data_IF_120787161480
#
_entry.id   IF_120787161480
#
_cell.length_a   1.000
_cell.length_b   1.000
_cell.length_c   1.000
_cell.angle_alpha   90.00
_cell.angle_beta   90.00
_cell.angle_gamma   90.00
#
_symmetry.space_group_name_H-M   'P 1'
#
loop_
_entity.id
_entity.type
_entity.pdbx_description
1 polymer ?
#
# COMPACT_ATOMS: atom_id res chain seq x y z
N UNK A 1 8.00 -15.91 -72.35
CA UNK A 1 9.29 -14.63 -72.10
C UNK A 1 7.96 -13.69 -72.54
N UNK A 2 7.10 -13.18 -71.31
CA UNK A 2 6.27 -12.29 -70.67
C UNK A 2 6.86 -11.36 -69.92
N UNK A 3 7.01 -10.17 -70.26
CA UNK A 3 7.43 -8.61 -69.56
C UNK A 3 6.37 -8.47 -69.17
N UNK A 4 6.13 -8.18 -67.17
CA UNK A 4 5.37 -8.28 -66.73
C UNK A 4 5.24 -6.53 -66.63
N UNK A 5 4.43 -5.22 -67.46
CA UNK A 5 5.14 -4.18 -67.01
C UNK A 5 4.19 -3.71 -65.66
N UNK A 6 5.21 -2.78 -65.21
CA UNK A 6 5.02 -2.44 -63.84
C UNK A 6 4.22 -0.95 -64.20
N UNK A 7 2.94 -1.20 -63.43
CA UNK A 7 2.08 0.17 -63.56
C UNK A 7 2.11 1.09 -62.15
N UNK A 8 3.31 1.84 -62.46
CA UNK A 8 3.30 3.04 -61.71
C UNK A 8 2.16 3.69 -61.17
N UNK A 9 1.62 4.14 -59.84
CA UNK A 9 0.74 4.66 -59.56
C UNK A 9 1.05 6.01 -59.62
N UNK A 10 0.81 7.09 -60.22
CA UNK A 10 1.30 7.94 -60.44
C UNK A 10 -0.13 9.26 -59.84
N UNK A 11 0.26 9.06 -58.40
CA UNK A 11 -0.95 10.34 -57.82
C UNK A 11 -0.81 11.55 -58.29
N UNK A 12 -1.49 12.47 -59.17
CA UNK A 12 -1.51 13.32 -59.20
C UNK A 12 -2.20 14.61 -58.73
N UNK A 13 -1.47 14.63 -57.50
CA UNK A 13 -1.73 16.08 -56.53
C UNK A 13 -1.66 17.14 -56.91
N UNK A 14 -3.32 17.71 -56.72
CA UNK A 14 -4.11 19.51 -57.50
C UNK A 14 -2.85 20.14 -56.07
N UNK A 15 -2.56 21.18 -57.15
CA UNK A 15 -2.21 21.93 -55.62
C UNK A 15 -3.14 22.88 -54.42
N UNK A 16 -4.48 22.33 -54.73
CA UNK A 16 -5.62 22.54 -53.77
C UNK A 16 -5.26 21.59 -52.66
N UNK A 17 -5.27 19.78 -53.04
CA UNK A 17 -4.99 18.84 -52.19
C UNK A 17 -4.06 19.03 -51.18
N UNK A 18 -2.43 19.83 -51.85
CA UNK A 18 -1.63 19.76 -51.36
C UNK A 18 -1.71 20.86 -49.90
N UNK A 19 -2.58 21.98 -50.28
CA UNK A 19 -2.75 23.44 -49.41
C UNK A 19 -3.39 22.12 -48.24
N UNK A 20 -4.00 22.02 -48.88
CA UNK A 20 -5.47 21.34 -47.77
C UNK A 20 -4.48 20.28 -46.48
N UNK A 21 -3.51 19.22 -47.63
CA UNK A 21 -3.02 18.07 -46.29
C UNK A 21 -2.03 18.99 -46.15
N UNK A 22 -1.12 19.90 -46.03
CA UNK A 22 -0.44 20.91 -45.58
C UNK A 22 -1.07 21.89 -44.20
N UNK A 23 -2.17 21.99 -44.11
CA UNK A 23 -3.27 22.50 -43.81
C UNK A 23 -3.81 21.76 -42.46
N UNK A 24 -3.74 20.18 -42.85
CA UNK A 24 -4.43 19.08 -41.99
C UNK A 24 -2.94 18.89 -41.29
N UNK A 25 -1.58 18.82 -41.59
CA UNK A 25 -0.53 17.99 -41.05
C UNK A 25 -0.16 19.31 -39.91
N UNK A 26 -0.13 20.67 -40.24
CA UNK A 26 -0.17 21.81 -39.33
C UNK A 26 -1.54 22.36 -37.98
N UNK A 27 -2.60 21.75 -38.43
CA UNK A 27 -3.39 21.47 -37.66
C UNK A 27 -3.36 20.31 -36.30
N UNK A 28 -2.72 19.19 -37.00
CA UNK A 28 -2.67 18.51 -36.03
C UNK A 28 -1.51 18.43 -34.77
N UNK A 29 -0.44 19.33 -35.62
CA UNK A 29 0.79 19.56 -34.81
C UNK A 29 0.67 20.66 -33.76
N UNK A 30 -0.08 21.65 -33.82
CA UNK A 30 -0.74 23.07 -33.24
C UNK A 30 -1.75 21.69 -31.85
N UNK A 31 -2.18 21.14 -32.29
CA UNK A 31 -3.47 20.33 -31.56
C UNK A 31 -2.57 19.27 -30.66
N UNK A 32 -1.56 18.65 -31.33
CA UNK A 32 -0.57 18.19 -30.57
C UNK A 32 -0.11 18.97 -29.80
N UNK A 33 0.29 20.14 -30.08
CA UNK A 33 1.02 20.88 -28.98
C UNK A 33 0.24 21.48 -28.01
N UNK A 34 -0.88 21.90 -28.24
CA UNK A 34 -1.75 22.16 -27.34
C UNK A 34 -2.45 21.71 -26.16
N UNK A 35 -2.51 20.08 -26.40
CA UNK A 35 -2.72 19.02 -25.53
C UNK A 35 -1.76 18.52 -24.97
N UNK A 36 -0.27 18.78 -25.42
CA UNK A 36 0.80 18.31 -24.46
C UNK A 36 0.78 19.46 -23.56
N UNK A 37 0.82 20.62 -24.23
CA UNK A 37 1.02 21.84 -23.02
C UNK A 37 0.19 22.10 -22.40
N UNK A 38 -1.07 21.62 -22.32
CA UNK A 38 -2.44 21.12 -21.31
C UNK A 38 -2.05 20.55 -20.30
N UNK A 39 -1.92 18.96 -20.79
CA UNK A 39 -1.35 18.02 -20.05
C UNK A 39 -0.12 18.63 -19.03
N UNK A 40 0.81 19.66 -19.58
CA UNK A 40 1.99 19.73 -19.10
C UNK A 40 1.86 20.37 -17.92
N UNK A 41 0.67 21.93 -17.99
CA UNK A 41 0.26 22.60 -17.52
C UNK A 41 -0.74 22.34 -16.25
N UNK A 42 -1.48 21.07 -16.48
CA UNK A 42 -2.03 20.27 -15.19
C UNK A 42 -0.90 20.31 -13.72
N UNK A 43 -1.27 20.51 -12.70
CA UNK A 43 -0.18 20.06 -11.74
C UNK A 43 -0.10 18.98 -11.35
N UNK A 44 1.36 18.55 -10.73
CA UNK A 44 1.28 16.87 -10.58
C UNK A 44 0.64 16.14 -9.92
N UNK A 45 -0.60 16.79 -9.26
CA UNK A 45 -1.95 16.09 -8.89
C UNK A 45 -2.70 15.87 -9.48
N UNK A 46 -2.80 15.86 -11.00
CA UNK A 46 -3.78 15.25 -12.31
C UNK A 46 -2.93 14.68 -12.80
N UNK A 47 -1.46 14.53 -13.03
CA UNK A 47 -0.79 13.74 -14.06
C UNK A 47 -1.27 12.20 -13.82
N UNK A 48 -2.16 11.74 -14.59
CA UNK A 48 -2.47 10.44 -14.94
C UNK A 48 -2.30 9.51 -13.69
N UNK A 49 -2.76 9.92 -12.56
CA UNK A 49 -2.81 8.88 -11.34
C UNK A 49 -4.22 7.76 -11.51
N UNK A 50 -4.49 7.47 -12.98
CA UNK A 50 -5.28 6.31 -13.03
C UNK A 50 -4.92 4.78 -12.76
N UNK A 51 -5.70 4.34 -11.57
CA UNK A 51 -4.52 3.30 -11.35
C UNK A 51 -4.86 2.38 -12.56
N UNK A 52 -6.04 2.44 -13.21
CA UNK A 52 -5.69 1.60 -14.73
C UNK A 52 -4.94 1.82 -15.53
N UNK A 53 -4.15 3.12 -15.96
CA UNK A 53 -2.51 3.38 -16.39
C UNK A 53 -1.95 2.91 -15.73
N UNK A 54 -1.56 2.91 -14.53
CA UNK A 54 -0.45 2.09 -13.07
C UNK A 54 -0.83 0.17 -13.71
N UNK A 55 -1.47 0.27 -13.80
CA UNK A 55 -1.76 -1.54 -14.11
C UNK A 55 -1.73 -1.53 -15.65
N UNK A 56 -1.76 -0.98 -16.51
CA UNK A 56 -2.04 -1.35 -17.95
C UNK A 56 -0.52 -1.05 -18.23
N UNK A 57 0.43 -0.15 -17.56
CA UNK A 57 1.66 -0.17 -17.84
C UNK A 57 2.83 -1.23 -17.38
N UNK A 58 2.51 -1.61 -16.29
CA UNK A 58 2.88 -2.53 -15.40
C UNK A 58 2.91 -4.40 -15.62
N UNK A 59 1.41 -4.10 -16.40
CA UNK A 59 1.51 -5.24 -17.42
C UNK A 59 1.69 -5.72 -18.63
N UNK A 60 2.34 -4.18 -19.15
CA UNK A 60 3.11 -4.71 -20.63
C UNK A 60 4.08 -5.46 -20.28
N UNK A 61 3.82 -6.68 -20.81
CA UNK A 61 5.24 -7.73 -21.49
C UNK A 61 6.15 -7.21 -22.73
N UNK A 62 7.18 -7.68 -22.89
CA UNK A 62 7.55 -7.66 -23.98
C UNK A 62 6.77 -8.12 -25.28
N UNK A 63 6.00 -8.84 -25.39
CA UNK A 63 5.42 -9.09 -26.64
C UNK A 63 4.47 -8.11 -26.69
N UNK A 64 4.01 -7.46 -26.36
CA UNK A 64 2.95 -6.48 -25.96
C UNK A 64 4.02 -5.11 -26.98
N UNK A 65 5.39 -5.23 -26.72
CA UNK A 65 5.61 -3.84 -27.37
C UNK A 65 6.13 -4.73 -28.84
N UNK A 66 6.66 -5.65 -29.18
CA UNK A 66 6.14 -6.71 -30.45
C UNK A 66 5.06 -6.49 -30.96
N UNK A 67 3.97 -6.19 -30.46
CA UNK A 67 2.68 -6.41 -31.03
C UNK A 67 2.69 -4.79 -31.79
N UNK A 68 2.74 -3.78 -30.71
CA UNK A 68 2.89 -2.16 -31.13
C UNK A 68 3.59 -2.28 -32.65
N UNK A 69 5.26 -2.73 -32.48
CA UNK A 69 5.76 -2.32 -33.98
C UNK A 69 5.41 -3.36 -34.53
N UNK A 70 4.73 -4.51 -34.81
CA UNK A 70 4.51 -5.33 -35.60
C UNK A 70 3.11 -4.21 -36.43
N UNK A 71 2.37 -3.17 -35.68
CA UNK A 71 1.52 -2.00 -36.65
C UNK A 71 1.70 -1.57 -37.53
N UNK A 72 3.19 -1.13 -37.15
CA UNK A 72 3.82 -0.50 -38.55
C UNK A 72 4.32 -1.23 -39.57
N UNK A 73 4.97 -2.61 -38.42
CA UNK A 73 5.80 -3.27 -39.56
C UNK A 73 5.38 -4.59 -39.32
N UNK A 74 4.50 -5.34 -40.11
CA UNK A 74 4.31 -6.72 -40.08
C UNK A 74 5.90 -7.86 -39.82
N UNK A 75 6.72 -7.61 -40.15
CA UNK A 75 7.80 -8.58 -39.62
C UNK A 75 7.90 -8.89 -38.45
N UNK A 76 7.80 -7.94 -37.50
CA UNK A 76 8.10 -8.07 -35.84
C UNK A 76 6.82 -9.03 -35.68
N UNK A 77 5.91 -9.27 -36.52
CA UNK A 77 5.21 -10.00 -35.27
C UNK A 77 5.23 -11.55 -35.61
N UNK A 78 6.38 -11.74 -36.97
CA UNK A 78 7.05 -13.52 -37.57
C UNK A 78 7.50 -13.58 -35.54
N UNK A 79 8.30 -12.70 -34.89
CA UNK A 79 8.79 -13.77 -33.42
C UNK A 79 8.08 -13.84 -32.67
N UNK A 80 6.60 -13.23 -32.51
CA UNK A 80 5.60 -13.44 -31.56
C UNK A 80 5.23 -15.14 -31.80
N UNK A 81 4.97 -15.89 -30.07
CA UNK A 81 4.65 -17.73 -29.91
C UNK A 81 3.28 -17.30 -31.07
N UNK A 82 2.86 -18.37 -31.31
CA UNK A 82 1.84 -18.88 -32.57
C UNK A 82 0.54 -18.36 -31.28
N UNK A 83 0.80 -18.24 -29.85
CA UNK A 83 -0.70 -18.26 -29.08
C UNK A 83 -0.53 -16.85 -28.33
N UNK A 84 0.55 -15.80 -28.53
CA UNK A 84 0.29 -14.49 -28.30
C UNK A 84 -1.15 -13.89 -28.77
N UNK A 85 -2.03 -13.20 -28.07
CA UNK A 85 -2.92 -12.70 -28.11
C UNK A 85 -2.82 -10.79 -28.32
N UNK A 86 -3.01 -10.82 -29.46
CA UNK A 86 -2.94 -9.02 -29.80
C UNK A 86 -4.00 -8.10 -28.70
N UNK A 87 -3.25 -6.82 -28.62
CA UNK A 87 -3.54 -6.18 -27.76
C UNK A 87 -5.03 -5.81 -28.23
N UNK A 88 -5.63 -5.26 -27.54
CA UNK A 88 -7.04 -4.72 -27.33
C UNK A 88 -7.13 -3.05 -27.13
N UNK A 89 -6.27 -2.70 -27.95
CA UNK A 89 -6.60 -1.04 -27.71
C UNK A 89 -8.10 -0.41 -27.45
N UNK A 90 -9.02 -1.05 -28.38
CA UNK A 90 -10.68 -0.91 -27.70
C UNK A 90 -11.18 -1.14 -26.16
N UNK A 91 -10.91 -2.35 -25.64
CA UNK A 91 -10.79 -2.58 -24.93
C UNK A 91 -10.11 -1.78 -23.09
N UNK A 92 -8.89 -1.49 -23.98
CA UNK A 92 -7.75 -0.20 -23.02
C UNK A 92 -8.23 1.14 -23.05
N UNK A 93 -8.65 1.67 -24.36
CA UNK A 93 -9.39 2.94 -24.07
C UNK A 93 -10.37 2.84 -23.72
N UNK A 94 -11.44 1.63 -23.16
CA UNK A 94 -12.33 1.97 -22.27
C UNK A 94 -12.54 1.44 -21.06
N UNK A 95 -10.93 0.88 -20.37
CA UNK A 95 -10.65 1.12 -19.00
C UNK A 95 -10.77 2.04 -18.68
N UNK A 96 -9.41 2.52 -19.32
CA UNK A 96 -9.22 4.28 -18.83
C UNK A 96 -9.75 5.19 -18.72
N UNK A 97 -11.14 5.04 -19.58
CA UNK A 97 -12.42 6.04 -19.98
C UNK A 97 -12.80 5.76 -19.11
N UNK A 98 -13.20 4.09 -18.34
CA UNK A 98 -14.21 4.25 -18.07
C UNK A 98 -14.28 3.52 -16.41
N UNK A 99 -13.22 2.97 -16.27
CA UNK A 99 -11.58 1.97 -15.22
C UNK A 99 -12.83 0.77 -15.05
N UNK A 100 -13.35 0.65 -16.18
CA UNK A 100 -14.15 -1.06 -16.16
C UNK A 100 -13.00 -1.72 -17.08
N UNK A 101 -12.71 -3.15 -16.54
CA UNK A 101 -11.93 -3.90 -17.17
C UNK A 101 -13.00 -4.72 -18.33
N UNK A 102 -13.62 -4.68 -19.31
CA UNK A 102 -14.52 -5.62 -20.08
C UNK A 102 -14.09 -7.08 -20.25
N UNK A 103 -12.96 -7.87 -19.91
CA UNK A 103 -12.50 -9.05 -19.87
C UNK A 103 -12.83 -9.36 -18.35
N UNK A 104 -12.89 -8.88 -17.53
CA UNK A 104 -13.44 -8.87 -15.99
C UNK A 104 -14.98 -8.49 -14.98
N UNK A 105 -15.70 -9.18 -15.66
CA UNK A 105 -17.20 -8.87 -15.05
C UNK A 105 -17.05 -8.36 -13.59
N UNK A 106 -16.25 -8.46 -12.77
CA UNK A 106 -15.79 -8.48 -11.71
C UNK A 106 -15.48 -7.18 -11.88
N UNK A 107 -14.94 -5.86 -12.19
CA UNK A 107 -14.60 -4.72 -12.58
C UNK A 107 -15.78 -3.83 -12.51
N UNK A 108 -16.82 -4.37 -13.10
CA UNK A 108 -18.79 -3.67 -13.53
C UNK A 108 -18.88 -3.88 -11.76
N UNK A 109 -19.28 -5.00 -11.51
CA UNK A 109 -20.58 -5.64 -10.18
C UNK A 109 -19.36 -4.83 -9.10
N UNK A 110 -18.18 -4.97 -9.22
CA UNK A 110 -17.09 -4.54 -7.52
C UNK A 110 -17.36 -3.42 -6.62
N UNK A 111 -18.18 -2.47 -7.58
CA UNK A 111 -18.27 -1.15 -7.25
C UNK A 111 -19.63 -1.07 -6.58
N UNK A 112 -20.92 -1.43 -7.18
CA UNK A 112 -22.08 -1.70 -6.96
C UNK A 112 -22.67 -2.50 -6.25
N UNK A 113 -21.83 -3.59 -5.98
CA UNK A 113 -22.54 -4.58 -4.48
C UNK A 113 -21.65 -4.88 -3.98
N UNK A 114 -22.16 -4.62 -2.30
CA UNK A 114 -21.39 -4.52 -1.06
C UNK A 114 -20.99 -6.06 -1.19
N UNK A 115 -19.80 -6.32 -0.79
CA UNK A 115 -18.90 -7.58 -0.11
C UNK A 115 -17.98 -8.29 -2.15
N UNK A 116 -18.16 -7.62 -2.62
CA UNK A 116 -17.59 -7.91 -3.85
C UNK A 116 -15.89 -7.31 -3.95
N UNK A 117 -15.66 -6.80 -3.49
CA UNK A 117 -14.17 -6.36 -2.97
C UNK A 117 -13.32 -7.26 -1.84
N UNK A 118 -14.57 -8.90 -1.51
CA UNK A 118 -14.00 -10.18 -0.88
C UNK A 118 -12.66 -10.73 -1.80
N UNK A 119 -13.62 -10.39 -3.43
CA UNK A 119 -13.21 -11.69 -4.31
C UNK A 119 -11.45 -10.77 -4.83
N UNK A 120 -10.98 -9.33 -4.27
CA UNK A 120 -9.91 -8.91 -4.77
C UNK A 120 -8.66 -9.22 -3.75
N UNK A 121 -9.34 -9.99 -2.73
CA UNK A 121 -8.48 -10.51 -1.20
C UNK A 121 -8.10 -11.62 -1.68
N UNK A 122 -7.06 -12.22 -1.29
CA UNK A 122 -6.16 -13.47 -1.47
C UNK A 122 -5.67 -13.51 0.04
N UNK A 123 -6.33 -14.73 0.82
CA UNK A 123 -5.58 -14.67 2.46
C UNK A 123 -4.25 -15.81 1.86
N UNK A 124 -3.25 -15.29 2.28
CA UNK A 124 -1.78 -15.71 2.28
C UNK A 124 -1.51 -16.56 3.29
N UNK A 125 -1.63 -16.28 4.29
CA UNK A 125 -1.91 -17.15 5.79
C UNK A 125 -2.79 -17.01 6.65
N UNK A 126 -3.56 -17.79 7.02
CA UNK A 126 -4.71 -18.07 7.69
C UNK A 126 -4.85 -18.80 9.14
N UNK A 127 -4.86 -17.50 10.39
CA UNK A 127 -5.02 -17.71 11.36
C UNK A 127 -5.86 -18.63 11.97
N UNK A 128 -5.50 -18.55 13.35
CA UNK A 128 -7.37 -19.25 13.52
C UNK A 128 -8.80 -18.89 13.34
N UNK A 129 -9.78 -19.65 12.87
CA UNK A 129 -11.12 -19.04 12.84
C UNK A 129 -10.89 -18.08 11.26
N UNK A 130 -10.01 -18.37 11.03
CA UNK A 130 -10.00 -17.09 9.70
C UNK A 130 -10.35 -17.88 8.19
N UNK A 131 -11.21 -17.31 7.64
CA UNK A 131 -11.71 -17.61 6.29
C UNK A 131 -12.02 -16.38 5.62
N UNK A 132 -12.41 -16.72 3.98
CA UNK A 132 -13.25 -15.55 3.03
C UNK A 132 -14.57 -15.15 4.11
N UNK A 133 -14.88 -15.60 5.01
CA UNK A 133 -16.42 -14.75 5.87
C UNK A 133 -16.05 -13.77 6.94
N UNK A 134 -14.64 -14.35 6.97
CA UNK A 134 -13.82 -12.93 8.14
C UNK A 134 -13.22 -12.12 8.03
N UNK A 135 -13.10 -11.66 6.67
CA UNK A 135 -11.81 -10.39 6.13
C UNK A 135 -12.43 -9.17 6.77
N UNK A 136 -11.58 -8.61 6.99
CA UNK A 136 -11.53 -7.41 7.62
C UNK A 136 -12.40 -6.54 6.64
N UNK A 137 -13.06 -5.50 7.71
CA UNK A 137 -13.88 -4.44 6.75
C UNK A 137 -13.29 -3.01 6.96
N UNK A 138 -13.15 -2.00 6.03
CA UNK A 138 -13.15 -0.71 6.53
C UNK A 138 -14.16 -0.27 6.71
N UNK A 139 -14.40 0.95 7.58
CA UNK A 139 -15.54 1.45 7.95
C UNK A 139 -15.11 2.85 7.32
N UNK A 140 -16.09 2.89 6.24
CA UNK A 140 -15.69 4.32 5.29
C UNK A 140 -16.74 5.54 5.19
N UNK A 141 -17.22 5.63 6.38
CA UNK A 141 -18.12 6.84 6.80
C UNK A 141 -17.69 8.26 5.84
N UNK A 142 -19.17 9.14 5.72
CA UNK A 142 -18.77 10.46 4.99
C UNK A 142 -17.99 11.54 5.78
N UNK A 143 -17.37 12.15 5.53
CA UNK A 143 -16.08 12.90 5.90
C UNK A 143 -16.79 13.57 7.40
N UNK A 144 -18.10 14.54 6.97
CA UNK A 144 -18.81 15.04 7.47
C UNK A 144 -19.05 14.22 8.57
N UNK A 145 -19.28 12.77 9.17
CA UNK A 145 -19.83 12.25 9.81
C UNK A 145 -18.37 11.91 10.65
N UNK A 146 -17.39 12.07 10.24
CA UNK A 146 -16.20 11.86 10.64
C UNK A 146 -15.55 12.72 11.63
N UNK A 147 -15.87 14.12 11.03
CA UNK A 147 -15.29 14.64 11.59
C UNK A 147 -16.26 15.67 12.51
N UNK A 148 -17.53 15.44 12.90
CA UNK A 148 -18.31 15.66 13.57
C UNK A 148 -17.40 14.90 15.44
N UNK A 149 -17.89 16.12 15.96
CA UNK A 149 -17.79 16.07 17.40
C UNK A 149 -18.06 14.74 17.86
N UNK A 150 -17.70 14.19 18.57
CA UNK A 150 -18.39 13.21 19.51
C UNK A 150 -17.61 13.42 21.07
N UNK A 151 -18.59 12.84 22.23
CA UNK A 151 -17.83 12.86 23.47
C UNK A 151 -17.29 11.69 23.70
N UNK A 152 -16.07 11.29 24.10
CA UNK A 152 -15.34 9.99 24.90
C UNK A 152 -15.81 9.55 26.16
N UNK A 153 -15.92 8.58 26.78
CA UNK A 153 -16.53 8.44 27.92
C UNK A 153 -15.24 9.13 29.13
N UNK A 154 -15.75 9.33 29.86
CA UNK A 154 -15.23 9.87 31.60
C UNK A 154 -13.78 9.11 31.38
N UNK A 155 -13.94 7.65 31.34
CA UNK A 155 -13.16 6.61 32.04
C UNK A 155 -11.99 6.52 30.44
N UNK A 156 -12.68 6.83 29.65
CA UNK A 156 -10.86 6.72 28.65
C UNK A 156 -10.49 7.98 28.35
N UNK A 157 -11.35 9.43 28.60
CA UNK A 157 -10.67 10.53 29.00
C UNK A 157 -9.16 10.40 30.54
N UNK A 158 -9.41 9.95 31.29
CA UNK A 158 -8.89 9.85 32.00
C UNK A 158 -7.51 8.91 32.07
N UNK A 159 -7.71 8.23 30.75
CA UNK A 159 -6.96 6.80 30.49
C UNK A 159 -5.89 7.94 29.66
N UNK A 160 -6.52 8.71 28.65
CA UNK A 160 -6.02 9.44 27.95
C UNK A 160 -4.76 10.19 28.89
N UNK A 161 -5.07 10.92 29.27
CA UNK A 161 -4.33 11.54 30.65
C UNK A 161 -3.14 11.02 31.18
N UNK A 162 -3.29 9.50 31.18
CA UNK A 162 -2.21 8.71 32.13
C UNK A 162 -1.25 7.91 31.04
N UNK A 163 -2.00 7.79 29.79
CA UNK A 163 -1.09 7.43 28.69
C UNK A 163 0.11 8.55 28.17
N UNK A 164 -0.43 9.85 28.58
CA UNK A 164 0.27 11.06 27.83
C UNK A 164 1.24 11.50 29.14
N UNK A 165 1.78 10.77 29.97
CA UNK A 165 2.27 10.86 31.27
C UNK A 165 3.03 10.24 30.60
N UNK A 166 3.51 8.80 30.33
CA UNK A 166 4.37 7.53 30.22
C UNK A 166 5.15 8.78 29.36
N UNK A 167 6.59 8.78 29.16
CA UNK A 167 7.58 9.16 28.75
C UNK A 167 7.96 8.24 28.02
N UNK A 168 8.29 8.80 26.74
CA UNK A 168 9.24 7.73 26.08
C UNK A 168 10.63 7.33 25.93
N UNK A 169 11.05 5.74 26.54
CA UNK A 169 11.98 5.87 26.43
C UNK A 169 12.98 5.91 24.99
N UNK A 170 14.48 6.30 25.57
CA UNK A 170 15.28 6.56 24.21
C UNK A 170 15.33 5.16 23.73
N UNK A 171 15.12 5.35 22.58
CA UNK A 171 15.76 3.74 21.47
C UNK A 171 17.22 4.22 21.45
N UNK A 172 17.65 2.41 21.57
CA UNK A 172 19.39 2.38 21.47
C UNK A 172 19.53 2.27 20.26
N UNK A 173 18.55 2.14 19.01
CA UNK A 173 19.59 2.31 17.47
C UNK A 173 20.41 2.75 17.41
N UNK A 174 21.64 3.28 18.21
CA UNK A 174 22.52 4.43 18.08
C UNK A 174 21.93 5.47 17.69
N UNK A 175 20.96 6.11 18.21
CA UNK A 175 20.02 7.27 18.10
C UNK A 175 18.83 7.13 16.89
N UNK A 176 19.46 6.29 15.86
CA UNK A 176 18.84 6.52 15.00
C UNK A 176 17.15 6.06 15.00
N UNK A 177 16.34 6.72 13.89
CA UNK A 177 15.17 6.27 13.84
C UNK A 177 14.71 5.22 12.96
N UNK A 178 14.47 4.06 13.02
CA UNK A 178 14.85 2.87 11.83
C UNK A 178 12.92 2.65 11.87
N UNK A 179 12.18 2.63 12.50
CA UNK A 179 10.59 2.17 12.19
C UNK A 179 9.73 3.80 12.37
N UNK A 180 8.60 3.92 11.37
CA UNK A 180 7.81 4.77 11.41
C UNK A 180 6.23 4.14 11.47
N UNK A 181 5.78 5.15 12.19
CA UNK A 181 4.16 4.55 12.58
C UNK A 181 3.37 5.91 12.11
N UNK A 182 2.40 5.31 11.29
CA UNK A 182 1.42 6.32 10.79
C UNK A 182 -0.14 5.67 10.84
N UNK A 183 -1.18 6.45 10.49
CA UNK A 183 -2.38 6.10 11.00
C UNK A 183 -3.51 6.68 9.83
N UNK A 184 -3.46 6.03 8.51
CA UNK A 184 -3.96 6.72 7.45
C UNK A 184 -5.30 7.10 7.76
N UNK A 185 -6.27 6.42 8.51
CA UNK A 185 -7.35 6.49 9.48
C UNK A 185 -7.48 6.78 10.81
N UNK A 186 -6.55 7.73 10.97
CA UNK A 186 -6.23 8.57 12.40
C UNK A 186 -7.44 8.64 13.41
N UNK A 187 -8.04 8.86 12.92
CA UNK A 187 -9.69 9.19 13.91
C UNK A 187 -10.23 8.07 14.04
N UNK A 188 -10.10 6.65 13.77
CA UNK A 188 -10.77 5.45 14.33
C UNK A 188 -10.65 4.97 15.41
N UNK A 189 -11.96 5.01 16.22
CA UNK A 189 -11.74 4.81 17.61
C UNK A 189 -12.93 3.38 17.68
N UNK A 190 -13.00 3.60 18.89
CA UNK A 190 -13.53 2.11 19.70
C UNK A 190 -14.72 2.41 20.44
N UNK A 191 -15.96 1.65 20.00
CA UNK A 191 -17.43 1.63 20.41
C UNK A 191 -17.13 2.27 21.70
N UNK A 192 -16.87 1.44 22.76
CA UNK A 192 -16.55 0.91 24.11
C UNK A 192 -16.35 2.69 24.88
N UNK A 193 -15.17 3.06 24.38
CA UNK A 193 -14.65 4.52 24.54
C UNK A 193 -15.37 5.63 24.35
N UNK A 194 -16.53 5.59 23.68
CA UNK A 194 -17.15 6.89 23.65
C UNK A 194 -18.59 6.76 23.66
N UNK A 195 -19.45 7.76 24.25
CA UNK A 195 -20.84 7.79 24.38
C UNK A 195 -21.60 7.56 23.44
N UNK A 196 -21.64 6.30 22.51
CA UNK A 196 -22.33 6.32 21.53
C UNK A 196 -22.19 4.49 21.63
N UNK A 197 -24.03 3.94 20.61
CA UNK A 197 -23.83 2.58 20.70
C UNK A 197 -23.53 2.40 18.75
N UNK A 198 -23.68 3.47 17.69
CA UNK A 198 -23.52 3.08 16.65
C UNK A 198 -21.98 2.74 16.43
N UNK A 199 -21.95 1.91 15.79
CA UNK A 199 -19.99 1.57 15.13
C UNK A 199 -19.74 2.30 14.10
N UNK A 200 -20.67 2.53 13.70
CA UNK A 200 -20.68 3.88 11.93
C UNK A 200 -20.00 5.16 12.69
N UNK A 201 -20.41 5.49 13.82
CA UNK A 201 -20.12 6.86 14.22
C UNK A 201 -18.73 6.73 15.45
N UNK A 202 -17.74 5.20 15.45
CA UNK A 202 -16.95 5.05 16.33
C UNK A 202 -15.26 5.76 15.52
N UNK A 203 -15.48 7.13 15.64
CA UNK A 203 -14.17 8.25 15.35
C UNK A 203 -14.18 9.28 16.25
N UNK A 204 -12.86 9.21 16.73
CA UNK A 204 -12.43 9.98 17.78
C UNK A 204 -11.45 11.30 17.10
N UNK A 205 -11.13 12.63 17.91
CA UNK A 205 -10.27 13.31 17.24
C UNK A 205 -8.72 12.83 18.32
N UNK A 206 -9.19 12.10 19.23
CA UNK A 206 -7.98 12.15 20.48
C UNK A 206 -7.99 10.64 21.41
N UNK A 207 -9.24 9.94 20.97
CA UNK A 207 -9.51 9.00 21.66
C UNK A 207 -9.53 7.73 20.70
N UNK A 208 -8.73 7.38 20.20
CA UNK A 208 -8.20 6.64 19.11
C UNK A 208 -7.40 5.86 18.46
N UNK A 209 -6.91 5.22 17.22
CA UNK A 209 -6.24 4.57 17.21
C UNK A 209 -4.72 5.26 17.38
N UNK A 210 -4.13 6.13 16.96
CA UNK A 210 -3.13 6.91 17.63
C UNK A 210 -2.85 6.66 18.94
N UNK A 211 -3.30 6.26 19.59
CA UNK A 211 -2.70 5.99 21.26
C UNK A 211 -2.33 4.67 21.30
N UNK A 212 -2.61 3.96 20.17
CA UNK A 212 -2.40 2.32 20.16
C UNK A 212 -1.17 2.35 18.91
N UNK A 213 -0.73 3.40 18.35
CA UNK A 213 0.46 4.06 17.41
C UNK A 213 1.42 4.38 18.17
N UNK A 214 0.91 5.16 19.51
CA UNK A 214 2.21 5.92 20.51
C UNK A 214 2.32 4.82 21.29
N UNK A 215 1.74 3.23 21.46
CA UNK A 215 1.87 2.89 22.58
C UNK A 215 3.43 1.42 22.34
N UNK A 216 2.74 1.28 20.69
CA UNK A 216 4.03 0.70 20.16
C UNK A 216 5.03 1.22 19.87
N UNK A 217 5.10 2.54 19.62
CA UNK A 217 5.88 2.89 19.50
C UNK A 217 7.38 3.34 21.34
N UNK A 218 6.62 3.40 21.83
CA UNK A 218 6.99 3.44 23.63
C UNK A 218 7.68 1.75 23.83
N UNK A 219 6.78 0.85 23.60
CA UNK A 219 7.43 -0.47 23.50
C UNK A 219 8.63 -1.23 22.81
N UNK A 220 8.41 -0.58 21.57
CA UNK A 220 9.76 -0.36 20.58
C UNK A 220 11.11 0.01 20.90
N UNK A 221 10.89 1.31 21.73
CA UNK A 221 11.58 1.98 21.88
C UNK A 221 12.69 1.72 23.49
N UNK A 222 11.16 1.07 24.36
CA UNK A 222 11.64 0.25 25.57
C UNK A 222 12.41 -1.03 25.21
N UNK A 223 12.16 -1.45 23.98
CA UNK A 223 13.14 -2.68 23.38
C UNK A 223 14.32 -2.26 22.55
N UNK A 224 14.63 -0.88 22.64
CA UNK A 224 16.13 -0.03 22.08
C UNK A 224 15.76 -0.34 20.20
N UNK A 225 14.83 -0.04 19.75
CA UNK A 225 14.05 0.62 18.30
C UNK A 225 13.66 1.69 18.56
N UNK A 226 14.52 2.57 18.01
CA UNK A 226 14.08 4.16 17.44
C UNK A 226 13.03 4.14 16.43
N UNK A 227 11.23 4.81 17.07
CA UNK A 227 10.56 4.52 16.07
C UNK A 227 10.37 6.27 16.23
N UNK A 228 9.55 6.37 15.17
CA UNK A 228 8.84 7.69 14.97
C UNK A 228 7.21 7.53 14.76
N UNK A 229 6.83 8.54 15.59
CA UNK A 229 5.04 8.57 15.01
C UNK A 229 4.67 9.66 14.67
N UNK A 230 4.16 9.26 13.21
CA UNK A 230 3.62 10.32 12.81
C UNK A 230 1.92 11.38 13.23
N UNK A 231 1.68 12.26 13.97
CA UNK A 231 1.38 12.97 14.67
C UNK A 231 0.24 13.57 13.51
N UNK A 232 0.30 13.80 12.40
CA UNK A 232 -0.14 14.65 11.48
C UNK A 232 -1.64 14.37 11.31
N UNK A 233 -2.53 14.97 11.25
CA UNK A 233 -4.26 15.00 11.21
C UNK A 233 -4.68 14.50 9.69
N UNK A 234 -4.48 13.25 9.40
CA UNK A 234 -4.93 12.78 8.02
C UNK A 234 -6.75 13.80 7.56
N UNK A 235 -7.58 13.83 8.74
CA UNK A 235 -8.33 13.93 8.56
C UNK A 235 -8.53 15.31 8.06
N UNK A 236 -8.04 16.25 8.89
CA UNK A 236 -7.72 17.70 8.81
C UNK A 236 -6.88 17.81 7.16
N UNK A 237 -6.19 17.12 7.01
CA UNK A 237 -5.52 17.24 5.58
C UNK A 237 -6.77 17.15 4.72
N UNK A 238 -7.75 16.09 4.41
CA UNK A 238 -8.32 16.23 3.39
C UNK A 238 -9.61 17.26 3.32
N UNK A 239 -9.77 17.49 4.94
CA UNK A 239 -10.40 18.65 4.80
C UNK A 239 -10.24 19.82 4.06
N UNK A 240 -8.97 20.28 4.74
CA UNK A 240 -7.94 21.57 4.00
C UNK A 240 -7.74 21.56 2.77
N UNK A 241 -7.81 19.62 2.01
CA UNK A 241 -7.94 20.14 0.48
C UNK A 241 -9.28 19.97 -0.79
N UNK A 242 -10.24 19.53 0.37
CA UNK A 242 -11.82 20.14 -0.17
C UNK A 242 -11.76 18.30 -0.53
N UNK A 243 -11.03 16.99 0.22
CA UNK A 243 -11.19 15.79 -0.20
C UNK A 243 -12.10 14.65 0.40
N UNK A 244 -12.50 13.69 -0.08
CA UNK A 244 -13.09 12.62 0.59
C UNK A 244 -12.66 11.53 1.20
N UNK A 245 -13.02 10.90 2.26
CA UNK A 245 -12.70 10.50 2.45
C UNK A 245 -11.59 8.99 2.37
N UNK A 246 -12.20 8.77 1.42
CA UNK A 246 -11.62 7.71 0.21
C UNK A 246 -10.00 8.17 -0.29
N UNK A 247 -9.29 9.42 0.33
CA UNK A 247 -8.16 10.37 -0.14
C UNK A 247 -7.44 9.81 1.05
N UNK A 248 -7.65 9.36 2.42
CA UNK A 248 -7.17 9.18 3.37
C UNK A 248 -5.62 8.57 2.91
N UNK A 249 -5.11 7.36 2.26
CA UNK A 249 -3.75 7.05 1.74
C UNK A 249 -3.25 8.33 0.88
N UNK A 250 -3.73 8.88 0.00
CA UNK A 250 -3.50 10.15 -0.63
C UNK A 250 -2.30 11.04 0.62
N UNK A 251 -3.48 11.54 1.14
CA UNK A 251 -3.24 12.55 1.97
C UNK A 251 -2.02 11.79 3.03
N UNK A 252 -1.39 10.79 3.48
CA UNK A 252 -0.93 9.86 4.34
C UNK A 252 0.34 9.78 3.72
N UNK A 253 0.20 9.93 2.32
CA UNK A 253 0.98 9.60 1.14
C UNK A 253 2.05 10.57 1.44
N UNK A 254 1.64 11.67 1.25
CA UNK A 254 2.58 12.99 1.65
C UNK A 254 3.58 13.04 2.38
N UNK A 255 2.66 12.57 4.09
CA UNK A 255 3.78 12.42 5.36
C UNK A 255 4.46 11.76 5.43
N UNK A 256 4.35 10.66 4.98
CA UNK A 256 5.48 9.46 4.54
C UNK A 256 6.60 9.47 3.48
N UNK A 257 6.61 10.10 2.42
CA UNK A 257 7.41 11.12 1.77
C UNK A 257 8.37 11.64 2.43
N UNK A 258 7.22 12.38 3.00
CA UNK A 258 8.11 13.52 3.86
C UNK A 258 9.08 12.92 4.90
N UNK A 259 8.25 11.89 5.97
CA UNK A 259 9.28 11.50 6.73
C UNK A 259 10.59 10.53 5.99
N UNK A 260 10.53 10.04 4.86
CA UNK A 260 11.92 9.36 4.31
C UNK A 260 12.59 10.08 3.34
N UNK A 261 11.88 11.27 3.34
CA UNK A 261 13.06 12.59 2.77
C UNK A 261 13.68 13.00 3.78
N UNK A 262 13.29 12.64 5.35
CA UNK A 262 13.96 13.30 6.06
C UNK A 262 14.74 12.59 7.10
N UNK A 263 14.48 11.32 7.07
CA UNK A 263 15.40 10.57 7.52
C UNK A 263 15.54 9.00 6.75
N UNK A 264 16.69 9.29 6.38
CA UNK A 264 17.61 8.00 5.60
C UNK A 264 17.38 6.57 6.33
N UNK A 265 17.46 6.28 7.41
CA UNK A 265 17.37 5.51 8.34
C UNK A 265 16.12 4.79 8.73
N UNK A 266 15.49 5.29 8.32
CA UNK A 266 13.60 4.76 8.69
C UNK A 266 13.73 3.25 7.13
N UNK A 267 13.35 2.58 7.66
CA UNK A 267 13.43 0.86 6.73
C UNK A 267 12.06 -0.11 7.22
N UNK A 268 11.43 0.65 8.42
CA UNK A 268 10.15 -0.26 8.57
C UNK A 268 8.72 0.48 8.55
N UNK A 269 7.93 0.35 8.23
CA UNK A 269 6.63 1.27 8.01
C UNK A 269 5.48 0.49 9.02
N UNK A 270 4.66 1.39 9.62
CA UNK A 270 3.32 0.37 10.30
C UNK A 270 2.31 1.46 9.99
N UNK A 271 1.39 1.62 9.48
CA UNK A 271 0.52 2.00 8.75
C UNK A 271 -1.14 1.30 10.09
N UNK A 272 -1.37 1.97 11.00
CA UNK A 272 -2.09 1.46 11.98
C UNK A 272 -3.66 1.87 11.75
N UNK A 273 -4.34 0.60 11.65
CA UNK A 273 -5.55 0.85 11.95
C UNK A 273 -6.20 0.00 12.50
N UNK A 274 -7.55 0.00 12.93
CA UNK A 274 -8.73 -1.21 13.70
C UNK A 274 -10.09 -1.47 12.56
N UNK A 275 -10.21 -2.74 12.40
CA UNK A 275 -11.38 -3.79 11.74
C UNK A 275 -12.52 -3.26 12.54
N UNK A 276 -13.73 -3.01 11.23
CA UNK A 276 -15.06 -3.12 11.48
C UNK A 276 -15.97 -4.12 11.39
N UNK A 277 -15.86 -5.39 11.75
CA UNK A 277 -16.21 -7.21 12.30
C UNK A 277 -16.58 -6.94 13.10
N UNK A 278 -17.54 -7.84 14.18
CA UNK A 278 -18.24 -8.36 14.82
C UNK A 278 -16.70 -8.42 15.78
N UNK A 279 -17.35 -8.35 17.36
CA UNK A 279 -16.10 -8.39 18.20
C UNK A 279 -15.72 -10.20 18.56
N UNK A 280 -15.89 -11.09 18.56
CA UNK A 280 -15.97 -12.27 18.19
C UNK A 280 -15.14 -12.68 17.36
N UNK A 281 -14.62 -11.75 16.16
CA UNK A 281 -13.79 -12.14 15.16
C UNK A 281 -12.56 -11.49 15.57
N UNK A 282 -12.30 -10.37 16.57
CA UNK A 282 -11.74 -9.24 16.78
C UNK A 282 -10.87 -9.58 17.91
N UNK A 283 -11.62 -10.31 18.85
CA UNK A 283 -11.05 -10.73 20.28
C UNK A 283 -10.47 -12.17 20.46
N UNK A 284 -9.50 -12.20 21.00
CA UNK A 284 -8.82 -13.59 21.63
C UNK A 284 -8.74 -13.32 23.64
N UNK A 285 -9.06 -14.62 23.65
CA UNK A 285 -8.32 -14.31 25.62
C UNK A 285 -7.48 -14.98 25.30
N UNK A 286 -5.96 -14.61 26.17
CA UNK A 286 -4.53 -15.31 26.42
C UNK A 286 -4.59 -15.10 27.83
N UNK A 287 -4.29 -16.41 28.53
CA UNK A 287 -3.86 -15.86 29.66
C UNK A 287 -4.82 -15.70 30.94
N UNK A 288 -6.06 -15.58 29.83
CA UNK A 288 -7.23 -14.71 31.25
C UNK A 288 -7.40 -13.50 30.47
N UNK A 289 -6.30 -12.77 29.96
CA UNK A 289 -6.52 -11.38 29.13
C UNK A 289 -6.99 -10.97 27.85
N UNK A 290 -8.03 -10.65 27.46
CA UNK A 290 -8.56 -10.08 26.21
C UNK A 290 -7.20 -8.81 25.37
N UNK A 291 -7.24 -9.37 24.05
CA UNK A 291 -6.41 -9.11 22.86
C UNK A 291 -7.42 -8.67 22.21
N UNK A 292 -7.67 -7.41 21.35
CA UNK A 292 -7.81 -7.19 20.03
C UNK A 292 -6.75 -8.16 18.94
N UNK A 293 -7.40 -8.91 18.38
CA UNK A 293 -6.88 -9.73 17.24
C UNK A 293 -5.74 -9.00 16.20
N UNK A 294 -4.78 -8.98 15.56
CA UNK A 294 -4.24 -8.21 14.34
C UNK A 294 -4.66 -9.54 13.07
N UNK A 295 -4.31 -8.19 12.25
CA UNK A 295 -4.37 -8.90 10.40
C UNK A 295 -3.59 -7.88 9.89
N UNK A 296 -2.41 -8.54 8.89
CA UNK A 296 -1.69 -7.86 8.44
C UNK A 296 -2.18 -8.17 6.80
N UNK A 297 -2.06 -6.76 6.27
CA UNK A 297 -2.89 -6.65 5.20
C UNK A 297 -1.73 -6.15 4.17
N UNK A 298 -1.54 -6.95 3.22
CA UNK A 298 -0.55 -6.46 1.76
C UNK A 298 -1.30 -5.73 0.75
N UNK A 299 -1.01 -4.64 0.20
CA UNK A 299 -1.50 -4.16 -1.35
C UNK A 299 0.23 -4.74 -2.54
N UNK A 300 -0.57 -5.36 -3.15
CA UNK A 300 -0.58 -6.70 -3.68
C UNK A 300 -0.29 -5.77 -5.44
N UNK A 301 -0.59 -4.23 -5.52
CA UNK A 301 -0.03 -3.82 -6.57
C UNK A 301 0.59 -2.74 -6.97
N UNK A 302 2.00 -3.30 -6.38
CA UNK A 302 3.15 -2.84 -6.30
C UNK A 302 4.53 -4.05 -6.50
N UNK A 303 5.99 -3.43 -6.88
CA UNK A 303 6.24 -4.26 -7.61
C UNK A 303 6.99 -5.20 -6.16
N UNK A 304 7.19 -4.60 -5.22
CA UNK A 304 7.75 -5.39 -4.07
C UNK A 304 6.96 -6.05 -3.18
N UNK A 305 5.87 -6.06 -3.23
CA UNK A 305 4.84 -6.09 -2.33
C UNK A 305 5.18 -7.64 -1.44
N UNK A 306 6.34 -8.16 -2.32
CA UNK A 306 6.55 -10.19 -1.41
C UNK A 306 7.23 -9.87 -0.75
N UNK A 307 8.17 -8.94 -0.37
CA UNK A 307 8.91 -8.35 0.69
C UNK A 307 7.71 -8.13 1.80
N UNK A 308 6.94 -7.36 1.88
CA UNK A 308 6.02 -6.92 2.59
C UNK A 308 5.27 -8.02 3.27
N UNK A 309 4.98 -8.67 1.89
CA UNK A 309 4.59 -10.75 2.91
C UNK A 309 5.52 -10.91 3.23
N UNK A 310 6.22 -11.63 3.15
CA UNK A 310 7.67 -12.13 3.86
C UNK A 310 7.73 -11.21 5.12
N UNK A 311 7.37 -10.31 5.70
CA UNK A 311 7.43 -9.61 6.63
C UNK A 311 6.39 -10.13 7.63
N UNK A 312 5.29 -9.66 6.77
CA UNK A 312 4.39 -9.97 7.53
C UNK A 312 3.88 -11.84 7.90
N UNK A 313 4.20 -12.28 6.82
CA UNK A 313 4.16 -13.83 7.41
C UNK A 313 5.38 -14.27 8.71
N UNK A 314 6.20 -13.33 8.75
CA UNK A 314 7.40 -13.72 10.03
C UNK A 314 6.80 -13.21 11.14
N UNK A 315 6.36 -11.90 10.95
CA UNK A 315 5.28 -11.50 12.02
C UNK A 315 4.05 -12.53 12.80
N UNK A 316 3.71 -12.66 11.72
CA UNK A 316 2.29 -13.42 12.38
C UNK A 316 2.57 -15.00 12.51
N UNK A 317 3.59 -15.67 12.22
CA UNK A 317 4.68 -17.25 12.87
C UNK A 317 4.85 -16.64 14.14
N UNK A 318 5.76 -15.55 14.68
CA UNK A 318 6.29 -15.46 16.21
C UNK A 318 4.99 -15.01 16.70
N UNK A 319 4.00 -13.99 16.43
CA UNK A 319 2.52 -14.29 17.41
C UNK A 319 2.22 -15.24 17.32
N UNK A 320 1.69 -15.89 16.88
CA UNK A 320 1.00 -17.92 16.87
C UNK A 320 2.41 -18.27 17.72
N UNK A 321 3.34 -18.20 17.56
CA UNK A 321 4.30 -18.84 18.68
C UNK A 321 4.28 -18.32 19.65
N UNK A 322 3.70 -17.27 20.45
CA UNK A 322 4.09 -16.37 21.80
C UNK A 322 2.47 -15.56 22.09
N UNK A 323 1.80 -15.65 21.38
CA UNK A 323 0.66 -15.35 21.95
C UNK A 323 -0.97 -15.78 21.29
N UNK A 324 -0.85 -16.95 20.47
CA UNK A 324 -1.66 -18.05 20.10
C UNK A 324 -3.30 -17.62 19.79
N UNK A 325 -3.31 -17.45 18.55
CA UNK A 325 -4.83 -16.67 18.23
C UNK A 325 -5.22 -15.35 17.89
N UNK A 326 -3.64 -14.80 18.34
CA UNK A 326 -3.52 -12.66 18.02
C UNK A 326 -3.69 -12.83 16.82
N UNK A 327 -2.63 -13.36 15.86
CA UNK A 327 -2.52 -13.00 14.78
C UNK A 327 -4.55 -13.87 13.92
N UNK A 328 -4.68 -13.24 12.88
CA UNK A 328 -6.01 -13.78 12.31
C UNK A 328 -5.21 -13.97 10.49
N UNK A 329 -3.70 -13.71 10.50
CA UNK A 329 -3.11 -14.34 9.24
C UNK A 329 -2.72 -13.01 8.44
N UNK A 330 -2.20 -13.06 7.25
CA UNK A 330 -1.54 -12.10 6.30
C UNK A 330 -2.33 -12.31 5.22
N UNK A 331 -3.43 -11.24 4.41
CA UNK A 331 -4.26 -10.83 3.41
C UNK A 331 -3.57 -10.06 2.63
N UNK A 332 -3.62 -10.16 0.91
CA UNK A 332 -3.31 -9.71 -0.01
C UNK A 332 -4.64 -9.41 -0.44
N UNK A 333 -4.34 -7.83 -1.25
CA UNK A 333 -5.50 -7.40 -1.74
C UNK A 333 -5.16 -6.71 -3.05
N UNK A 334 -5.50 -7.23 -3.90
CA UNK A 334 -5.28 -6.62 -5.23
C UNK A 334 -6.28 -6.47 -6.30
N UNK A 335 -6.61 -5.58 -6.87
CA UNK A 335 -8.21 -5.62 -7.50
C UNK A 335 -8.39 -4.44 -7.52
N UNK A 336 -9.71 -3.67 -8.36
CA UNK A 336 -10.60 -2.23 -8.90
C UNK A 336 -11.40 -2.34 -7.48
N UNK A 337 -11.54 -3.03 -6.61
CA UNK A 337 -12.30 -2.79 -5.50
C UNK A 337 -11.34 -2.58 -4.20
N UNK A 338 -9.84 -2.41 -4.11
CA UNK A 338 -9.42 -2.43 -2.98
C UNK A 338 -8.27 -0.67 -3.46
N UNK A 339 -7.62 -0.36 -2.48
CA UNK A 339 -6.30 0.55 -2.74
C UNK A 339 -5.21 -0.15 -3.31
N UNK A 340 -4.89 -1.32 -3.05
CA UNK A 340 -4.06 -2.54 -4.10
C UNK A 340 -2.92 -2.00 -3.65
N UNK A 341 -2.16 -0.67 -2.53
CA UNK A 341 -0.65 -0.41 -2.73
C UNK A 341 -0.69 -0.09 -1.44
N UNK A 342 -1.64 0.73 -0.18
CA UNK A 342 -1.47 0.95 1.15
C UNK A 342 -0.16 1.92 1.57
N UNK A 343 0.18 2.52 0.55
CA UNK A 343 1.50 3.77 0.62
C UNK A 343 2.33 2.52 0.74
N UNK A 344 2.75 1.65 0.74
CA UNK A 344 3.52 0.09 1.16
C UNK A 344 4.20 0.11 -0.37
N UNK A 345 4.31 1.11 -1.55
CA UNK A 345 5.17 0.97 -2.75
C UNK A 345 6.57 2.07 -1.83
N UNK A 346 6.05 2.94 -1.26
CA UNK A 346 7.10 3.93 -0.65
C UNK A 346 8.41 3.49 -0.21
N UNK A 347 8.09 2.43 0.36
CA UNK A 347 9.26 1.61 1.24
C UNK A 347 9.19 -0.03 1.17
N UNK A 348 10.50 -0.73 1.55
CA UNK A 348 10.15 -2.30 1.55
C UNK A 348 10.61 -2.37 2.84
N UNK A 349 9.66 -3.29 3.89
CA UNK A 349 9.15 -3.40 5.13
C UNK A 349 7.96 -2.47 5.17
N UNK A 350 7.22 -2.20 4.65
CA UNK A 350 6.04 -1.80 5.33
C UNK A 350 4.58 -2.62 5.54
N UNK A 351 3.95 -2.13 6.26
CA UNK A 351 2.81 -3.32 6.26
C UNK A 351 1.60 -2.20 7.07
N UNK A 352 0.45 -2.79 6.31
CA UNK A 352 -0.79 -2.06 7.22
C UNK A 352 -1.16 -3.27 8.03
N UNK A 353 -1.80 -2.50 9.73
CA UNK A 353 -1.66 -3.43 10.80
C UNK A 353 -3.40 -3.50 10.76
N UNK A 354 -4.59 -3.88 11.26
CA UNK A 354 -5.24 -4.11 11.79
C UNK A 354 -5.20 -4.22 13.15
N UNK A 355 -6.16 -3.81 14.03
CA UNK A 355 -5.54 -3.81 15.67
C UNK A 355 -6.75 -3.98 16.53
N UNK A 356 -7.45 -5.13 16.60
CA UNK A 356 -8.41 -5.22 17.03
C UNK A 356 -9.66 -4.95 16.32
N UNK A 357 -10.60 -4.68 16.67
CA UNK A 357 -12.01 -3.86 15.80
C UNK A 357 -12.79 -3.19 17.09
N UNK A 358 -13.74 -2.22 16.23
CA UNK A 358 -14.33 -1.10 16.51
C UNK A 358 -15.00 -1.38 17.82
N UNK A 359 -15.24 -3.20 18.51
CA UNK A 359 -16.13 -3.23 19.52
C UNK A 359 -15.25 -3.72 20.84
N UNK A 360 -13.50 -3.58 20.42
CA UNK A 360 -12.76 -3.75 21.39
C UNK A 360 -12.53 -2.61 22.45
N UNK A 361 -12.07 -2.60 23.30
CA UNK A 361 -11.51 -1.18 24.27
C UNK A 361 -9.84 -1.14 24.04
N UNK A 362 -9.85 -0.02 24.48
CA UNK A 362 -8.65 0.65 23.99
C UNK A 362 -7.40 -0.56 24.59
N UNK A 363 -7.57 -0.52 26.18
CA UNK A 363 -6.69 -1.57 26.98
C UNK A 363 -6.53 -2.96 25.84
N UNK A 364 -7.57 -3.84 25.41
CA UNK A 364 -7.36 -5.04 24.55
C UNK A 364 -6.18 -4.59 23.54
N UNK A 365 -6.56 -3.38 22.96
CA UNK A 365 -5.81 -3.22 21.53
C UNK A 365 -4.45 -2.84 21.72
N UNK A 366 -4.04 -2.06 23.10
CA UNK A 366 -3.09 -1.85 23.72
C UNK A 366 -1.85 -3.08 23.99
N UNK A 367 -2.67 -3.81 24.51
CA UNK A 367 -1.99 -4.94 25.00
C UNK A 367 -1.51 -5.84 23.66
N UNK A 368 -2.31 -5.71 22.56
CA UNK A 368 -1.78 -6.30 21.27
C UNK A 368 -0.80 -5.23 21.17
N UNK A 369 -0.55 -4.07 20.82
CA UNK A 369 0.49 -3.44 20.60
C UNK A 369 1.98 -3.73 20.89
N UNK A 370 1.64 -3.88 22.31
CA UNK A 370 2.75 -4.91 23.59
C UNK A 370 3.26 -6.03 22.69
N UNK A 371 2.11 -6.79 22.55
CA UNK A 371 2.58 -7.91 21.82
C UNK A 371 3.20 -7.79 20.30
N UNK A 372 2.85 -7.02 20.00
CA UNK A 372 3.62 -7.09 18.48
C UNK A 372 5.12 -5.90 18.38
N UNK A 373 4.99 -5.11 19.22
CA UNK A 373 6.13 -4.66 19.91
C UNK A 373 7.60 -5.44 19.88
N UNK A 374 6.94 -6.79 20.95
CA UNK A 374 8.06 -7.76 21.63
C UNK A 374 8.31 -8.69 20.11
N UNK A 375 7.52 -9.34 19.49
CA UNK A 375 7.91 -9.97 18.17
C UNK A 375 8.57 -9.06 17.09
N UNK A 376 8.60 -8.15 17.20
CA UNK A 376 8.73 -7.15 15.78
C UNK A 376 10.43 -6.89 16.52
N UNK A 377 10.42 -6.70 17.80
CA UNK A 377 11.53 -6.55 18.03
C UNK A 377 12.84 -7.42 17.74
N UNK A 378 12.29 -8.99 18.27
CA UNK A 378 13.01 -10.11 18.53
C UNK A 378 13.36 -10.35 16.75
N UNK A 379 12.24 -10.21 15.51
CA UNK A 379 12.68 -10.21 14.13
C UNK A 379 13.51 -9.14 14.07
N UNK A 380 13.38 -7.58 14.00
CA UNK A 380 14.26 -7.14 14.23
C UNK A 380 16.05 -7.22 14.47
N UNK A 381 16.35 -7.41 15.78
CA UNK A 381 17.63 -7.90 16.60
C UNK A 381 18.35 -9.33 15.97
N UNK A 382 17.07 -10.29 15.66
CA UNK A 382 17.29 -11.32 14.74
C UNK A 382 18.40 -10.96 13.13
N UNK A 383 17.40 -10.15 12.85
CA UNK A 383 17.86 -9.91 10.98
C UNK A 383 19.44 -9.10 11.73
N UNK A 384 19.21 -8.18 12.09
CA UNK A 384 20.41 -7.23 12.50
C UNK A 384 21.80 -8.25 12.48
N UNK A 385 21.54 -9.11 13.52
CA UNK A 385 22.77 -10.14 14.05
C UNK A 385 23.13 -10.82 12.58
N UNK A 386 21.89 -11.19 12.06
CA UNK A 386 22.51 -12.08 10.53
C UNK A 386 22.97 -11.36 9.80
N UNK A 387 22.78 -9.62 9.59
CA UNK A 387 23.72 -8.99 8.83
C UNK A 387 24.96 -8.82 9.04
N UNK A 388 25.24 -8.75 10.44
CA UNK A 388 27.08 -8.12 11.09
C UNK A 388 27.53 -9.83 10.78
N UNK A 389 26.88 -11.14 10.89
CA UNK A 389 27.52 -12.10 10.63
C UNK A 389 28.12 -12.52 9.13
N UNK A 390 27.00 -11.91 8.50
CA UNK A 390 27.12 -12.16 7.03
C UNK A 390 28.50 -11.09 6.40
N UNK A 391 28.09 -10.44 6.84
CA UNK A 391 29.56 -9.15 6.67
C UNK A 391 30.86 -9.76 6.87
N UNK A 392 31.02 -9.77 8.16
CA UNK A 392 32.12 -10.84 8.69
C UNK A 392 32.12 -11.75 8.49
N UNK A 393 31.72 -12.67 7.40
CA UNK A 393 32.29 -13.82 6.68
C UNK A 393 32.24 -13.61 5.14
N UNK A 394 31.96 -12.25 4.45
CA UNK A 394 32.48 -11.62 3.32
C UNK A 394 33.43 -11.41 3.70
N UNK A 395 33.78 -10.46 4.27
CA UNK A 395 35.29 -9.93 4.60
C UNK A 395 36.86 -10.15 5.07
N UNK A 396 35.97 -11.75 5.56
CA UNK A 396 37.25 -13.12 5.56
C UNK A 396 37.62 -13.35 4.39
N UNK A 397 36.41 -13.87 3.36
CA UNK A 397 36.56 -14.67 2.48
C UNK A 397 37.50 -13.81 1.09
N UNK A 398 37.17 -12.26 1.44
CA UNK A 398 37.80 -10.95 0.60
C UNK A 398 39.54 -10.97 1.21
N UNK A 399 39.68 -11.58 2.38
CA UNK A 399 40.89 -10.91 3.22
C UNK A 399 41.94 -12.63 2.68
N UNK A 400 41.00 -13.78 2.54
CA UNK A 400 41.83 -15.13 1.96
C UNK A 400 41.59 -15.14 0.54
N UNK A 401 41.24 -14.32 -0.43
CA UNK A 401 41.54 -14.18 -1.62
C UNK A 401 42.71 -13.57 -1.89
N UNK A 402 42.48 -11.95 -1.64
CA UNK A 402 43.99 -11.08 -1.53
C UNK A 402 44.97 -11.58 -0.95
N UNK A 403 45.15 -12.34 0.12
CA UNK A 403 46.60 -12.94 0.60
C UNK A 403 46.84 -13.69 -0.17
N UNK A 404 46.54 -14.63 -0.93
CA UNK A 404 46.74 -15.89 -1.95
C UNK A 404 47.33 -15.46 -3.04
N UNK A 405 47.88 -13.91 -3.25
CA UNK A 405 48.48 -13.45 -4.67
C UNK A 405 50.07 -13.48 -4.61
N UNK A 406 49.97 -13.00 -3.09
CA UNK A 406 51.49 -12.29 -2.92
C UNK A 406 53.00 -13.69 -2.82
N UNK A 407 52.30 -15.12 -2.89
CA UNK A 407 52.64 -16.30 -2.55
C UNK A 407 54.13 -16.63 -3.81
N UNK A 408 53.72 -16.89 -5.18
CA UNK A 408 54.34 -16.75 -6.32
C UNK A 408 55.10 -15.67 -7.18
N UNK A 409 56.56 -15.45 -6.44
CA UNK A 409 57.21 -14.71 -7.03
C UNK A 409 58.46 -14.44 -6.23
N UNK A 410 59.56 -15.72 -6.33
CA UNK A 410 60.97 -15.78 -6.59
C UNK A 410 61.56 -17.02 -6.86
#
# INVERSE_FOLDING_TARGET
MRRRGFHGFTVKMNQTSLKRLAALIIVSVMTLFIFTGVLASLEPGYAMTSSSVHRWANGLEGEDFVHLLGMENQYFKQELPPDAEPIQLSALAFEVATSINPEDPRSLLGRELPGFSLFDSTIIVAGDGTDYTTLPVESAPPLEVILAEREATKESLAKLEELRKEQPAEGSTNGRKVAHIIHSHNTESFLPELETNDPSLAHHGEVNITLVGERLAQELEKRGIGTEVERRDVQSELKQRGWQYGKSYDASRDFVKEAIAQNDDLTYFFDLHRDAVPRELTTVTINGENYGRTWFVIGGEHASYEKNERLAEELHYKLEEKFPGLSRGVLLKKGPGTNGKFNQDLAENSLLVEIGGVYNTLEETLRSADALAEVFAEYYWENEAEAVDGEAASMTEEAVQTGGEEGEGK
#
